data_IF_095367060824
#
_entry.id   IF_095367060824
#
_cell.length_a   1.000
_cell.length_b   1.000
_cell.length_c   1.000
_cell.angle_alpha   90.00
_cell.angle_beta   90.00
_cell.angle_gamma   90.00
#
_symmetry.space_group_name_H-M   'P 1'
#
loop_
_entity.id
_entity.type
_entity.pdbx_description
1 polymer ?
#
# COMPACT_ATOMS: atom_id res chain seq x y z
N UNK A 1 -1.36 -50.45 6.92
CA UNK A 1 -1.86 -49.21 7.68
C UNK A 1 -1.01 -47.99 7.54
N UNK A 2 -0.05 -47.79 7.54
CA UNK A 2 1.18 -47.08 7.45
C UNK A 2 1.02 -46.06 6.23
N UNK A 3 0.53 -46.01 5.33
CA UNK A 3 -0.16 -45.65 3.89
C UNK A 3 -0.46 -44.31 4.06
N UNK A 4 -1.70 -44.05 4.62
CA UNK A 4 -1.88 -42.84 5.55
C UNK A 4 -1.79 -41.92 6.57
N UNK A 5 -0.69 -42.29 6.89
CA UNK A 5 0.21 -41.34 7.59
C UNK A 5 1.40 -40.84 6.78
N UNK A 6 1.91 -41.29 5.65
CA UNK A 6 2.61 -40.68 4.66
C UNK A 6 2.17 -39.87 4.04
N UNK A 7 0.78 -40.16 3.71
CA UNK A 7 -0.34 -39.29 3.02
C UNK A 7 -0.20 -37.76 3.71
N UNK A 8 -0.76 -38.29 5.41
CA UNK A 8 -0.52 -36.92 6.02
C UNK A 8 0.43 -35.80 6.21
N UNK A 9 1.08 -36.69 6.45
CA UNK A 9 2.69 -35.87 6.42
C UNK A 9 2.77 -35.00 5.60
N UNK A 10 2.83 -36.00 4.07
CA UNK A 10 3.52 -34.94 2.99
C UNK A 10 2.15 -34.04 2.48
N UNK A 11 1.03 -34.20 3.13
CA UNK A 11 -0.37 -33.02 2.67
C UNK A 11 0.12 -31.84 3.97
N UNK A 12 0.54 -32.05 4.77
CA UNK A 12 0.93 -30.98 5.98
C UNK A 12 2.30 -30.29 5.51
N UNK A 13 3.30 -31.22 5.13
CA UNK A 13 4.37 -30.39 4.29
C UNK A 13 4.26 -29.65 3.41
N UNK A 14 3.13 -29.92 2.24
CA UNK A 14 3.05 -28.82 1.27
C UNK A 14 2.15 -27.62 1.93
N UNK A 15 0.89 -28.04 2.40
CA UNK A 15 0.56 -26.63 3.13
C UNK A 15 1.26 -25.87 3.67
N UNK A 16 2.19 -26.17 5.11
CA UNK A 16 3.56 -25.57 5.40
C UNK A 16 4.47 -24.81 4.36
N UNK A 17 4.28 -25.20 3.59
CA UNK A 17 5.38 -24.52 2.52
C UNK A 17 4.54 -23.85 1.69
N UNK A 18 3.38 -23.77 1.44
CA UNK A 18 2.22 -22.90 0.39
C UNK A 18 1.99 -21.56 1.78
N UNK A 19 1.94 -21.92 2.93
CA UNK A 19 1.57 -21.12 4.06
C UNK A 19 2.37 -20.34 4.05
N UNK A 20 3.74 -20.38 4.58
CA UNK A 20 5.06 -19.52 4.97
C UNK A 20 5.79 -18.78 3.53
N UNK A 21 5.27 -18.90 2.50
CA UNK A 21 5.43 -17.57 1.39
C UNK A 21 4.29 -16.56 1.30
N UNK A 22 3.26 -16.75 2.08
CA UNK A 22 2.25 -15.67 2.16
C UNK A 22 2.95 -14.88 3.22
N UNK A 23 3.47 -15.50 4.27
CA UNK A 23 3.62 -14.49 5.52
C UNK A 23 5.09 -13.77 5.09
N UNK A 24 5.87 -14.28 4.19
CA UNK A 24 6.82 -13.51 3.77
C UNK A 24 6.16 -12.15 3.18
N UNK A 25 5.57 -12.47 1.80
CA UNK A 25 5.18 -11.87 1.50
C UNK A 25 4.46 -10.43 1.87
N UNK A 26 3.71 -10.54 3.30
CA UNK A 26 3.25 -10.14 4.00
C UNK A 26 4.22 -8.84 4.47
N UNK A 27 4.74 -9.64 5.21
CA UNK A 27 6.14 -8.97 6.13
C UNK A 27 7.02 -7.45 5.04
N UNK A 28 7.29 -8.77 3.80
CA UNK A 28 8.04 -7.27 2.94
C UNK A 28 7.35 -5.88 2.62
N UNK A 29 5.26 -6.07 2.47
CA UNK A 29 4.73 -5.32 2.47
C UNK A 29 4.32 -4.02 3.16
N UNK A 30 4.62 -4.77 4.49
CA UNK A 30 4.50 -4.18 6.17
C UNK A 30 5.46 -3.35 6.10
N UNK A 31 7.48 -3.76 5.89
CA UNK A 31 8.08 -3.47 5.80
C UNK A 31 8.47 -2.06 5.10
N UNK A 32 7.91 -2.17 3.38
CA UNK A 32 7.99 -1.24 2.70
C UNK A 32 6.88 0.06 2.86
N UNK A 33 5.71 -0.19 3.46
CA UNK A 33 4.84 0.32 4.04
C UNK A 33 5.36 1.38 5.03
N UNK A 34 6.31 1.09 5.92
CA UNK A 34 6.95 1.39 7.14
C UNK A 34 8.05 2.48 6.64
N UNK A 35 8.91 1.73 5.99
CA UNK A 35 9.92 2.53 5.53
C UNK A 35 9.42 4.11 4.48
N UNK A 36 8.53 3.67 3.34
CA UNK A 36 7.60 4.59 2.51
C UNK A 36 7.30 6.30 3.77
N UNK A 37 6.37 5.35 5.32
CA UNK A 37 6.04 6.11 6.30
C UNK A 37 6.74 7.05 6.71
N UNK A 38 8.20 6.19 7.29
CA UNK A 38 9.25 6.86 7.58
C UNK A 38 9.98 8.28 6.99
N UNK A 39 10.22 7.87 5.82
CA UNK A 39 10.69 8.63 4.33
C UNK A 39 10.04 10.26 4.16
N UNK A 40 8.71 10.52 4.83
CA UNK A 40 8.51 11.19 4.91
C UNK A 40 7.93 11.71 3.02
N UNK A 41 7.19 10.59 2.56
CA UNK A 41 6.99 10.51 1.23
C UNK A 41 5.65 10.16 1.53
N UNK A 42 4.80 9.92 2.75
CA UNK A 42 3.21 10.20 2.51
C UNK A 42 2.71 11.16 2.65
N UNK A 43 2.39 11.85 1.62
CA UNK A 43 1.36 13.07 2.28
C UNK A 43 -0.25 12.38 2.44
N UNK A 44 -0.84 12.83 2.86
CA UNK A 44 -2.03 12.99 2.75
C UNK A 44 -3.09 13.60 1.57
N UNK A 45 -4.04 13.15 1.26
CA UNK A 45 -4.67 13.63 -0.05
C UNK A 45 -6.06 14.47 1.14
N UNK A 46 -6.26 16.00 0.47
CA UNK A 46 -7.01 17.02 1.22
C UNK A 46 -8.69 16.40 0.85
N UNK A 47 -8.91 15.92 0.20
CA UNK A 47 -10.53 15.53 -1.12
C UNK A 47 -10.77 14.27 -0.07
N UNK A 48 -9.61 13.06 -0.28
CA UNK A 48 -10.23 11.62 0.53
C UNK A 48 -9.73 11.23 1.78
N UNK A 49 -8.49 12.02 2.03
CA UNK A 49 -8.26 11.20 3.24
C UNK A 49 -7.11 10.00 2.73
N UNK A 50 -6.63 10.13 1.66
CA UNK A 50 -6.15 8.80 1.00
C UNK A 50 -4.70 9.05 1.47
N UNK A 51 -3.61 8.60 2.08
CA UNK A 51 -2.49 8.42 1.99
C UNK A 51 -1.50 8.09 0.66
N UNK A 52 -1.05 8.98 0.02
CA UNK A 52 -0.36 9.20 -1.29
C UNK A 52 1.20 9.43 -1.46
N UNK A 53 1.78 9.13 -2.27
CA UNK A 53 3.39 9.66 -2.27
C UNK A 53 3.70 10.82 -2.80
N UNK A 54 4.34 11.65 -2.16
CA UNK A 54 5.11 12.77 -1.92
C UNK A 54 5.57 13.60 -3.52
N UNK A 55 6.03 12.27 -4.25
CA UNK A 55 7.07 11.97 -5.15
C UNK A 55 6.03 11.52 -6.29
N UNK A 56 4.31 11.71 -6.33
CA UNK A 56 3.52 11.35 -7.11
C UNK A 56 3.27 12.39 -8.19
N UNK A 57 2.88 12.23 -9.36
CA UNK A 57 3.32 12.98 -10.70
C UNK A 57 1.70 14.24 -10.38
N UNK A 58 1.18 13.56 -9.57
CA UNK A 58 -0.16 14.37 -9.72
C UNK A 58 -0.13 15.34 -8.34
N UNK A 59 0.25 16.33 -8.46
CA UNK A 59 0.57 17.51 -7.01
C UNK A 59 -0.08 18.60 -7.69
N UNK A 60 -0.75 19.90 -7.36
CA UNK A 60 -0.75 20.74 -7.31
C UNK A 60 0.22 22.00 -6.18
N UNK A 61 0.61 23.02 -6.61
CA UNK A 61 1.25 23.96 -5.81
C UNK A 61 -0.19 25.11 -5.57
N UNK A 62 -0.33 25.36 -4.39
CA UNK A 62 -1.16 26.83 -3.52
C UNK A 62 -0.53 27.11 -3.05
N UNK A 63 0.14 28.72 -3.94
CA UNK A 63 0.72 29.28 -2.62
C UNK A 63 2.24 28.47 -2.52
N UNK A 64 2.41 28.89 -1.39
CA UNK A 64 3.60 27.91 -0.32
C UNK A 64 3.79 26.62 -0.23
N UNK A 65 2.24 26.35 -0.14
CA UNK A 65 2.42 24.62 -0.19
C UNK A 65 2.04 23.33 -1.50
N UNK A 66 2.59 22.54 -1.22
CA UNK A 66 2.07 21.35 -2.19
C UNK A 66 1.21 20.68 -1.61
N UNK A 67 0.16 20.01 -2.44
CA UNK A 67 -0.63 19.04 -2.19
C UNK A 67 -0.74 18.25 -3.09
N UNK A 68 -0.70 16.89 -2.74
CA UNK A 68 -0.66 15.44 -3.48
C UNK A 68 -1.37 15.01 -3.42
N UNK A 69 -2.20 14.46 -4.68
CA UNK A 69 -3.64 13.65 -4.90
C UNK A 69 -3.31 11.91 -5.24
N UNK A 70 -4.14 11.77 -5.43
CA UNK A 70 -4.21 9.97 -5.21
C UNK A 70 -4.85 9.71 -6.33
N UNK A 71 -5.22 10.13 -7.03
CA UNK A 71 -6.07 10.46 -9.19
C UNK A 71 -6.51 12.13 -8.81
N UNK A 72 -6.15 12.20 -10.59
CA UNK A 72 -6.80 13.22 -11.40
C UNK A 72 -8.12 13.56 -10.73
N UNK A 73 -9.28 12.88 -10.42
CA UNK A 73 -10.20 13.50 -9.80
C UNK A 73 -10.39 13.92 -8.62
N UNK A 74 -9.13 13.39 -7.51
CA UNK A 74 -9.00 14.53 -6.44
C UNK A 74 -8.73 15.27 -6.85
N UNK A 75 -7.33 15.75 -7.91
CA UNK A 75 -7.01 17.03 -8.09
C UNK A 75 -7.98 17.87 -8.84
N UNK A 76 -8.83 17.69 -9.60
CA UNK A 76 -9.72 18.15 -9.79
C UNK A 76 -11.41 18.99 -9.41
N UNK A 77 -11.36 17.96 -8.34
CA UNK A 77 -12.22 18.27 -7.09
C UNK A 77 -11.64 19.17 -6.16
N UNK A 78 -10.25 19.27 -5.90
CA UNK A 78 -9.40 20.44 -5.77
C UNK A 78 -9.39 21.50 -5.92
N UNK A 79 -9.48 21.44 -7.37
CA UNK A 79 -9.34 22.58 -8.02
C UNK A 79 -10.63 23.69 -7.88
N UNK A 80 -11.84 23.09 -8.46
CA UNK A 80 -12.91 23.65 -8.19
C UNK A 80 -13.41 23.85 -6.57
N UNK A 81 -12.16 23.75 -5.85
CA UNK A 81 -13.18 24.09 -4.22
C UNK A 81 -12.09 25.37 -4.21
N UNK A 82 -11.15 25.51 -5.05
CA UNK A 82 -9.97 27.25 -4.86
C UNK A 82 -10.53 27.62 -5.57
N UNK A 83 -11.01 27.48 -6.73
CA UNK A 83 -11.37 28.39 -8.22
C UNK A 83 -12.82 29.01 -7.70
N UNK A 84 -13.62 28.48 -6.54
CA UNK A 84 -14.81 29.33 -6.24
C UNK A 84 -14.66 30.12 -5.30
#
# INVERSE_FOLDING_TARGET
MFKFLIFAVAGFALYKLIANDRKKKMEIKNTKKETMAKEGILVKDPICGTYVSKDSDIRIKEGDKIHCFCSYECRDKYLKMIEG
#
